data_IF_281868186273
#
_entry.id   IF_281868186273
#
_cell.length_a   1.000
_cell.length_b   1.000
_cell.length_c   1.000
_cell.angle_alpha   90.00
_cell.angle_beta   90.00
_cell.angle_gamma   90.00
#
_symmetry.space_group_name_H-M   'P 1'
#
loop_
_entity.id
_entity.type
_entity.pdbx_description
1 polymer ?
#
# COMPACT_ATOMS: atom_id res chain seq x y z
N UNK A 1 -19.31 -17.91 -26.15
CA UNK A 1 -20.65 -17.52 -27.05
C UNK A 1 -21.79 -18.32 -26.62
N UNK A 2 -22.12 -19.55 -25.83
CA UNK A 2 -22.89 -20.50 -25.65
C UNK A 2 -23.54 -20.53 -24.81
N UNK A 3 -23.06 -19.56 -23.58
CA UNK A 3 -23.58 -19.16 -22.10
C UNK A 3 -23.54 -18.04 -22.10
N UNK A 4 -23.58 -17.04 -22.68
CA UNK A 4 -24.01 -15.46 -22.71
C UNK A 4 -24.88 -15.37 -22.36
N UNK A 5 -25.86 -14.50 -21.00
CA UNK A 5 -27.11 -14.77 -20.51
C UNK A 5 -27.43 -15.19 -19.57
N UNK A 6 -26.89 -16.36 -19.84
CA UNK A 6 -27.48 -17.41 -19.04
C UNK A 6 -26.83 -17.11 -17.66
N UNK A 7 -27.52 -17.91 -16.64
CA UNK A 7 -27.17 -17.82 -15.47
C UNK A 7 -27.01 -18.90 -14.97
N UNK A 8 -25.46 -18.98 -14.82
CA UNK A 8 -24.70 -20.81 -14.34
C UNK A 8 -24.41 -20.47 -12.65
N UNK A 9 -24.39 -21.54 -12.27
CA UNK A 9 -24.27 -22.13 -10.50
C UNK A 9 -22.99 -22.57 -10.72
N UNK A 10 -21.96 -21.93 -9.98
CA UNK A 10 -20.70 -22.48 -9.64
C UNK A 10 -21.16 -23.33 -8.64
N UNK A 11 -20.60 -24.66 -8.10
CA UNK A 11 -20.55 -25.41 -6.90
C UNK A 11 -19.63 -25.70 -6.75
N UNK A 12 -18.94 -25.40 -5.81
CA UNK A 12 -17.49 -26.04 -5.26
C UNK A 12 -17.53 -27.23 -3.87
N UNK A 13 -16.99 -28.35 -3.84
CA UNK A 13 -17.18 -29.09 -2.64
C UNK A 13 -15.51 -29.26 -2.01
N UNK A 14 -15.59 -28.75 -0.81
CA UNK A 14 -14.14 -29.48 -0.58
C UNK A 14 -15.03 -30.64 0.32
N UNK A 15 -13.25 -31.37 0.37
CA UNK A 15 -13.39 -32.79 1.56
C UNK A 15 -12.23 -32.58 2.12
N UNK A 16 -12.57 -32.22 3.76
CA UNK A 16 -11.50 -32.49 4.54
C UNK A 16 -10.65 -34.07 5.52
N UNK A 17 -9.48 -33.70 5.57
CA UNK A 17 -9.25 -35.39 6.03
C UNK A 17 -9.70 -36.19 7.04
N UNK A 18 -10.42 -35.35 7.63
CA UNK A 18 -11.05 -35.91 8.79
C UNK A 18 -12.51 -36.16 8.30
N UNK A 19 -12.93 -36.23 6.99
CA UNK A 19 -13.84 -36.62 6.94
C UNK A 19 -15.05 -35.78 6.41
N UNK A 20 -15.11 -34.51 6.86
CA UNK A 20 -16.11 -33.49 6.53
C UNK A 20 -16.37 -33.01 5.13
N UNK A 21 -17.33 -32.78 5.07
CA UNK A 21 -17.70 -31.91 3.98
C UNK A 21 -18.15 -30.39 3.83
N UNK A 22 -17.66 -29.56 2.85
CA UNK A 22 -18.42 -28.18 2.96
C UNK A 22 -18.49 -28.00 1.37
N UNK A 23 -19.70 -27.29 1.04
CA UNK A 23 -20.08 -26.74 -0.23
C UNK A 23 -20.31 -25.39 -0.10
N UNK A 24 -20.06 -24.88 -1.33
CA UNK A 24 -20.52 -23.60 -1.81
C UNK A 24 -20.60 -23.37 -3.02
N UNK A 25 -21.92 -22.38 -3.02
CA UNK A 25 -22.15 -22.61 -4.43
C UNK A 25 -22.33 -20.84 -4.97
N UNK A 26 -22.23 -20.13 -5.49
CA UNK A 26 -22.60 -19.09 -6.28
C UNK A 26 -22.87 -19.34 -7.84
N UNK A 27 -23.95 -18.35 -7.96
CA UNK A 27 -24.53 -17.64 -9.43
C UNK A 27 -23.97 -16.83 -9.66
N UNK A 28 -23.72 -16.84 -11.03
CA UNK A 28 -23.27 -15.62 -12.19
C UNK A 28 -23.59 -15.55 -13.44
N UNK A 29 -23.96 -14.07 -13.97
CA UNK A 29 -24.75 -14.49 -15.60
C UNK A 29 -23.38 -14.36 -16.33
N UNK A 30 -23.15 -15.08 -17.39
CA UNK A 30 -22.24 -14.78 -18.48
C UNK A 30 -22.53 -13.92 -18.88
N UNK A 31 -21.98 -13.04 -19.54
CA UNK A 31 -22.00 -11.61 -19.90
C UNK A 31 -21.06 -11.93 -21.29
N UNK A 32 -21.05 -11.01 -22.80
CA UNK A 32 -19.95 -10.35 -22.74
C UNK A 32 -19.19 -9.80 -22.32
N UNK A 33 -17.80 -9.27 -23.05
CA UNK A 33 -16.77 -8.70 -22.82
C UNK A 33 -16.94 -7.45 -22.30
N UNK A 34 -16.94 -7.21 -21.18
CA UNK A 34 -16.87 -5.60 -20.14
C UNK A 34 -15.92 -5.50 -21.02
N UNK A 35 -16.42 -3.62 -21.47
CA UNK A 35 -15.04 -3.26 -21.71
C UNK A 35 -15.00 -2.74 -20.35
N UNK A 36 -13.60 -3.45 -19.86
CA UNK A 36 -13.03 -2.60 -18.20
C UNK A 36 -12.69 -1.22 -19.20
N UNK A 37 -12.76 -0.36 -18.02
CA UNK A 37 -12.87 1.12 -18.55
C UNK A 37 -11.33 1.64 -17.71
N UNK A 38 -10.72 2.14 -19.69
CA UNK A 38 -9.43 2.64 -19.38
C UNK A 38 -9.18 3.43 -17.90
N UNK A 39 -7.66 2.90 -17.26
CA UNK A 39 -7.73 3.95 -16.37
C UNK A 39 -7.37 5.19 -16.61
N UNK A 40 -8.01 6.26 -16.09
CA UNK A 40 -8.27 7.59 -15.96
C UNK A 40 -6.91 8.00 -15.64
N UNK A 41 -5.90 7.94 -14.85
CA UNK A 41 -4.67 8.28 -14.62
C UNK A 41 -3.54 7.18 -14.33
N UNK A 42 -2.66 7.60 -13.53
CA UNK A 42 -1.71 6.32 -12.80
C UNK A 42 -1.50 6.50 -11.44
N UNK A 43 -1.09 5.52 -11.24
CA UNK A 43 -1.00 5.53 -9.66
C UNK A 43 0.16 4.57 -9.16
N UNK A 44 1.41 5.48 -9.24
CA UNK A 44 2.34 5.28 -9.55
C UNK A 44 3.23 5.20 -7.99
N UNK A 45 2.72 5.32 -6.81
CA UNK A 45 3.60 5.37 -5.79
C UNK A 45 2.41 4.87 -4.57
N UNK A 46 2.63 4.13 -3.47
CA UNK A 46 1.96 4.78 -2.23
C UNK A 46 0.73 5.45 -2.21
N UNK A 47 -0.15 4.92 -2.10
CA UNK A 47 -1.31 6.03 -2.17
C UNK A 47 -1.08 6.68 -3.24
N UNK A 48 -1.24 6.66 -4.57
CA UNK A 48 -1.23 7.12 -5.87
C UNK A 48 -0.19 8.28 -5.80
N UNK A 49 0.39 8.63 -5.08
CA UNK A 49 1.72 9.60 -5.36
C UNK A 49 2.84 9.72 -4.55
N UNK A 50 3.86 10.30 -4.97
CA UNK A 50 5.00 10.55 -3.89
C UNK A 50 4.12 11.28 -2.36
N UNK A 51 3.45 11.97 -2.24
CA UNK A 51 3.03 12.46 -1.11
C UNK A 51 2.30 11.73 -0.29
N UNK A 52 2.07 10.66 -0.56
CA UNK A 52 0.72 9.70 -0.17
C UNK A 52 -0.72 10.37 -0.06
N UNK A 53 -1.04 11.26 -0.64
CA UNK A 53 -2.00 12.24 -0.44
C UNK A 53 -3.32 11.38 -1.35
N UNK A 54 -3.28 10.25 -1.92
CA UNK A 54 -4.66 9.91 -2.39
C UNK A 54 -5.54 10.54 -3.15
N UNK A 55 -5.04 10.61 -4.55
CA UNK A 55 -5.94 11.92 -5.55
C UNK A 55 -6.97 11.40 -5.41
N UNK A 56 -8.03 12.41 -5.57
CA UNK A 56 -9.13 12.42 -5.39
C UNK A 56 -9.60 12.03 -7.04
N UNK A 57 -10.78 11.12 -6.67
CA UNK A 57 -11.06 10.08 -8.53
C UNK A 57 -12.69 10.77 -8.58
N UNK A 58 -12.61 10.53 -9.52
CA UNK A 58 -14.66 10.55 -9.48
C UNK A 58 -15.05 9.48 -8.92
N UNK A 59 -16.36 9.33 -8.40
CA UNK A 59 -17.15 8.88 -8.10
C UNK A 59 -17.63 7.24 -8.67
N UNK A 60 -16.93 6.16 -7.43
CA UNK A 60 -17.15 4.73 -8.43
C UNK A 60 -18.57 4.76 -8.36
N UNK A 61 -19.25 3.70 -9.38
CA UNK A 61 -20.46 3.67 -9.61
C UNK A 61 -20.66 2.16 -8.54
N UNK A 62 -21.96 2.24 -7.76
CA UNK A 62 -22.13 0.98 -7.09
C UNK A 62 -23.09 0.09 -7.20
N UNK A 63 -23.47 -1.05 -7.11
CA UNK A 63 -21.96 -1.97 -6.88
C UNK A 63 -21.25 -1.96 -7.44
N UNK A 64 -20.08 -2.13 -7.17
CA UNK A 64 -18.98 -2.30 -7.68
C UNK A 64 -18.81 -4.14 -8.36
N UNK A 65 -18.18 -4.58 -9.22
CA UNK A 65 -18.23 -5.90 -9.97
C UNK A 65 -16.88 -6.23 -9.96
N UNK A 66 -16.61 -7.44 -9.73
CA UNK A 66 -15.36 -8.11 -10.45
C UNK A 66 -15.45 -8.03 -11.66
N UNK A 67 -14.71 -7.64 -12.16
CA UNK A 67 -13.98 -7.40 -13.61
C UNK A 67 -13.06 -8.96 -13.83
N UNK A 68 -12.08 -8.69 -13.32
CA UNK A 68 -11.04 -9.93 -13.68
C UNK A 68 -10.53 -9.95 -12.14
N UNK A 69 -9.72 -11.55 -11.98
CA UNK A 69 -8.94 -12.09 -11.29
C UNK A 69 -7.74 -12.47 -11.89
N UNK A 70 -6.57 -12.70 -11.24
CA UNK A 70 -5.62 -13.79 -11.92
C UNK A 70 -4.65 -13.86 -10.21
N UNK A 71 -3.95 -14.77 -10.40
CA UNK A 71 -3.50 -15.35 -8.99
C UNK A 71 -1.77 -15.01 -9.69
N UNK A 72 -1.09 -14.68 -9.37
CA UNK A 72 0.78 -14.25 -9.96
C UNK A 72 1.70 -15.76 -9.83
N UNK A 73 1.06 -16.68 -8.67
CA UNK A 73 1.90 -17.77 -8.30
C UNK A 73 2.40 -17.69 -7.07
N UNK A 74 2.58 -16.71 -6.45
CA UNK A 74 3.82 -16.55 -5.17
C UNK A 74 2.43 -15.43 -4.37
N UNK A 75 2.92 -15.09 -2.96
CA UNK A 75 2.26 -14.55 -2.17
C UNK A 75 2.65 -12.84 -2.44
N UNK A 76 1.75 -12.45 -2.23
CA UNK A 76 1.91 -10.58 -2.02
C UNK A 76 2.12 -10.09 -0.66
N UNK A 77 2.86 -9.29 -0.59
CA UNK A 77 3.21 -8.86 1.02
C UNK A 77 2.49 -7.34 1.06
N UNK A 78 3.12 -6.56 1.67
CA UNK A 78 3.00 -4.87 2.19
C UNK A 78 3.17 -4.15 1.00
N UNK A 79 3.25 -4.93 -0.54
CA UNK A 79 3.39 -4.36 -1.59
C UNK A 79 2.13 -3.45 -1.84
N UNK A 80 1.55 -2.78 -2.49
CA UNK A 80 0.57 -1.84 -2.88
C UNK A 80 0.70 -2.20 -4.49
N UNK A 81 -0.66 -3.01 -5.04
CA UNK A 81 -0.85 -2.60 -6.23
C UNK A 81 -0.44 -1.11 -7.54
N UNK A 82 0.20 -0.85 -7.93
CA UNK A 82 1.01 0.18 -9.04
C UNK A 82 -0.34 0.40 -10.28
N UNK A 83 -0.69 1.28 -10.97
CA UNK A 83 -1.19 1.36 -12.00
C UNK A 83 -0.46 2.29 -12.95
N UNK A 84 0.30 1.91 -13.66
CA UNK A 84 0.61 2.79 -14.73
C UNK A 84 0.45 2.31 -16.27
N UNK A 85 0.12 3.11 -17.05
CA UNK A 85 -0.08 3.15 -18.64
C UNK A 85 -0.71 1.70 -18.74
N UNK A 86 -2.32 1.50 -18.30
CA UNK A 86 -3.12 0.53 -18.41
C UNK A 86 -2.83 -1.09 -18.13
N UNK A 87 -1.84 -0.48 -16.90
CA UNK A 87 -0.89 -2.12 -16.73
C UNK A 87 -1.23 -1.96 -14.95
N UNK A 88 -1.00 -2.85 -14.56
CA UNK A 88 -1.16 -2.85 -12.69
C UNK A 88 0.01 -4.06 -12.56
N UNK A 89 0.79 -3.48 -11.93
CA UNK A 89 2.69 -3.91 -11.29
C UNK A 89 2.18 -4.25 -9.86
N UNK A 90 2.79 -5.33 -9.65
CA UNK A 90 2.88 -6.11 -8.14
C UNK A 90 4.03 -6.74 -8.03
N UNK A 91 4.51 -6.97 -6.78
CA UNK A 91 5.75 -7.93 -6.32
C UNK A 91 6.03 -8.83 -4.85
N UNK A 92 6.01 -9.76 -5.43
CA UNK A 92 5.92 -11.02 -5.02
C UNK A 92 6.92 -11.13 -3.43
N UNK A 93 6.92 -11.97 -2.46
CA UNK A 93 7.55 -12.32 -1.62
C UNK A 93 8.07 -13.95 -1.60
N UNK A 94 8.69 -14.70 -0.79
CA UNK A 94 9.13 -15.93 -0.91
C UNK A 94 8.27 -16.97 -1.57
N UNK A 95 8.55 -17.06 -2.85
CA UNK A 95 8.27 -17.80 -3.81
C UNK A 95 9.12 -18.94 -3.91
N UNK A 96 10.25 -19.23 -3.36
CA UNK A 96 11.13 -20.33 -3.57
C UNK A 96 11.38 -20.57 -1.45
N UNK A 97 12.41 -21.54 -1.32
CA UNK A 97 12.99 -21.37 0.13
C UNK A 97 13.71 -20.58 0.56
N UNK A 98 14.31 -20.19 -0.57
CA UNK A 98 15.72 -18.94 -0.41
C UNK A 98 14.79 -17.23 -0.16
N UNK A 99 13.41 -17.65 -0.67
CA UNK A 99 13.23 -16.25 -0.79
C UNK A 99 12.72 -15.03 -1.92
N UNK A 100 13.78 -15.75 -2.74
CA UNK A 100 13.11 -15.53 -4.53
C UNK A 100 11.47 -14.81 -4.78
N UNK A 101 12.04 -13.66 -5.42
CA UNK A 101 10.63 -12.94 -5.99
C UNK A 101 10.63 -12.91 -7.52
N UNK A 102 9.83 -11.66 -7.70
CA UNK A 102 9.48 -11.32 -8.71
C UNK A 102 8.76 -10.06 -8.72
N UNK A 103 8.52 -9.02 -9.66
CA UNK A 103 8.05 -8.04 -10.11
C UNK A 103 7.03 -8.77 -11.27
N UNK A 104 5.41 -8.22 -11.45
CA UNK A 104 4.85 -8.35 -12.22
C UNK A 104 4.27 -7.34 -13.03
N UNK A 105 3.81 -7.25 -14.20
CA UNK A 105 2.87 -6.29 -14.88
C UNK A 105 1.65 -7.43 -15.63
N UNK A 106 0.52 -6.92 -15.46
CA UNK A 106 -0.78 -7.59 -15.50
C UNK A 106 -1.36 -6.72 -16.39
N UNK A 107 -2.16 -6.59 -17.59
CA UNK A 107 -2.66 -6.02 -18.16
C UNK A 107 -4.16 -5.80 -17.39
N UNK A 108 -4.10 -4.41 -17.66
CA UNK A 108 -5.61 -4.03 -16.68
C UNK A 108 -7.00 -4.19 -17.46
N UNK A 109 -6.78 -4.88 -18.52
CA UNK A 109 -8.29 -5.40 -19.32
C UNK A 109 -8.51 -6.39 -19.08
N UNK A 110 -7.53 -7.30 -18.50
CA UNK A 110 -8.25 -9.06 -18.27
C UNK A 110 -7.60 -9.57 -17.06
N UNK A 111 -6.51 -8.36 -16.93
CA UNK A 111 -5.59 -9.52 -15.74
C UNK A 111 -4.28 -10.16 -16.30
N UNK A 112 -4.62 -10.77 -17.64
CA UNK A 112 -3.31 -11.57 -17.75
C UNK A 112 -2.00 -11.28 -18.01
N UNK A 113 -1.11 -12.03 -16.69
CA UNK A 113 0.18 -11.31 -16.84
C UNK A 113 1.43 -11.16 -18.29
N UNK A 114 1.65 -9.73 -18.44
CA UNK A 114 2.41 -9.28 -19.43
C UNK A 114 3.86 -9.68 -19.17
N UNK A 115 4.39 -9.74 -18.51
CA UNK A 115 5.70 -9.86 -18.05
C UNK A 115 6.02 -10.13 -16.56
N UNK A 116 7.19 -10.81 -16.49
CA UNK A 116 7.39 -11.05 -14.89
C UNK A 116 9.52 -11.14 -15.24
N UNK A 117 9.10 -9.91 -13.84
CA UNK A 117 11.68 -9.63 -13.68
C UNK A 117 11.91 -10.58 -12.60
N UNK A 118 12.69 -11.43 -12.52
CA UNK A 118 13.28 -12.10 -10.99
C UNK A 118 14.09 -11.01 -10.72
N UNK A 119 13.56 -11.22 -9.24
CA UNK A 119 14.80 -10.85 -8.01
C UNK A 119 15.27 -11.77 -7.29
N UNK A 120 16.36 -11.30 -6.72
CA UNK A 120 17.65 -12.18 -5.99
C UNK A 120 16.71 -12.79 -4.77
N UNK A 121 15.90 -11.70 -4.04
CA UNK A 121 15.04 -11.81 -2.57
C UNK A 121 13.47 -11.22 -2.77
N UNK A 122 13.03 -11.52 -1.81
CA UNK A 122 11.09 -10.99 -1.31
C UNK A 122 11.50 -9.42 -1.49
N UNK A 123 10.64 -8.90 -1.94
CA UNK A 123 10.00 -7.57 -2.03
C UNK A 123 9.09 -7.27 -0.98
N UNK A 124 9.44 -6.83 0.24
CA UNK A 124 8.72 -6.61 1.28
C UNK A 124 7.94 -5.93 1.64
N UNK A 125 8.31 -4.65 0.37
CA UNK A 125 7.76 -3.25 1.15
C UNK A 125 7.04 -2.39 -0.18
N UNK A 126 7.02 -1.18 -0.29
CA UNK A 126 6.16 -0.16 -1.23
C UNK A 126 7.18 -0.55 -2.59
N UNK A 127 6.76 -0.62 -3.85
CA UNK A 127 7.44 -0.41 -5.12
C UNK A 127 6.91 1.12 -5.56
N UNK A 128 7.46 1.93 -6.59
CA UNK A 128 7.28 2.81 -7.16
C UNK A 128 7.11 3.24 -8.62
N UNK A 129 7.02 3.99 -9.18
CA UNK A 129 6.95 3.98 -11.10
C UNK A 129 7.72 5.42 -11.31
N UNK A 130 8.75 5.87 -12.26
CA UNK A 130 8.74 6.76 -12.61
C UNK A 130 10.01 7.05 -14.08
N UNK A 131 9.26 7.82 -14.98
CA UNK A 131 9.70 7.71 -16.12
C UNK A 131 10.06 6.54 -16.75
N UNK A 132 8.77 5.45 -16.80
CA UNK A 132 8.40 4.58 -17.16
C UNK A 132 8.78 3.01 -16.96
N UNK A 133 9.91 3.58 -15.52
CA UNK A 133 10.65 2.97 -15.09
C UNK A 133 9.93 2.35 -13.51
N UNK A 134 9.77 0.87 -13.35
CA UNK A 134 9.14 0.40 -12.07
C UNK A 134 10.73 0.31 -11.13
N UNK A 135 10.68 0.56 -9.91
CA UNK A 135 11.70 0.62 -8.44
C UNK A 135 10.75 -0.66 -7.67
N UNK A 136 12.43 -1.11 -7.59
CA UNK A 136 11.78 -2.34 -6.46
C UNK A 136 12.58 -2.53 -5.17
N UNK A 137 13.14 -2.58 -4.10
CA UNK A 137 13.93 -2.84 -3.74
C UNK A 137 13.71 -3.97 -2.81
N UNK A 138 14.89 -5.18 -2.93
CA UNK A 138 14.13 -6.67 -1.83
C UNK A 138 15.02 -6.64 -0.68
N UNK A 139 14.70 -7.41 0.12
CA UNK A 139 15.18 -7.79 1.50
C UNK A 139 16.86 -7.76 1.85
N UNK A 140 17.34 -7.78 0.94
CA UNK A 140 18.57 -7.84 0.88
C UNK A 140 19.51 -6.73 -0.05
N UNK A 141 18.56 -5.80 0.32
CA UNK A 141 19.19 -4.04 -0.25
C UNK A 141 19.32 -4.28 -1.79
N UNK A 142 19.19 -5.26 -2.42
CA UNK A 142 19.14 -4.89 -4.32
C UNK A 142 18.04 -3.95 -4.78
N UNK A 143 18.28 -2.95 -5.11
CA UNK A 143 17.52 -2.00 -5.81
C UNK A 143 17.69 -2.15 -6.90
N UNK A 144 16.02 -2.52 -7.89
CA UNK A 144 16.31 -3.03 -9.42
C UNK A 144 15.12 -1.39 -9.80
N UNK A 145 15.57 -1.59 -10.86
CA UNK A 145 14.76 -0.73 -12.37
C UNK A 145 14.57 -1.52 -13.59
N UNK A 146 13.08 -1.25 -13.79
CA UNK A 146 12.51 -2.43 -14.06
C UNK A 146 12.07 -1.72 -15.71
N UNK A 147 12.27 -1.88 -16.85
CA UNK A 147 11.34 -1.37 -18.20
C UNK A 147 9.75 -1.40 -17.46
N UNK A 148 8.94 -0.48 -17.73
CA UNK A 148 7.28 -0.80 -17.14
C UNK A 148 6.52 -1.55 -18.46
N UNK A 149 7.39 -1.07 -20.09
CA UNK A 149 6.81 -1.70 -20.91
C UNK A 149 7.01 -3.57 -21.25
N UNK A 150 8.42 -3.47 -21.34
CA UNK A 150 9.19 -4.74 -21.96
C UNK A 150 9.58 -5.99 -20.29
N UNK A 151 9.29 -5.23 -19.44
CA UNK A 151 9.40 -5.99 -18.17
C UNK A 151 11.00 -6.63 -18.05
N UNK A 152 12.12 -5.71 -18.97
CA UNK A 152 13.76 -5.96 -18.78
C UNK A 152 14.06 -5.11 -17.72
N UNK A 153 15.55 -5.58 -17.16
CA UNK A 153 16.04 -5.10 -15.77
C UNK A 153 16.75 -3.97 -16.38
N UNK A 154 16.60 -2.54 -16.69
CA UNK A 154 17.61 -1.65 -16.97
C UNK A 154 18.95 -1.01 -16.48
N UNK A 155 18.41 -1.61 -14.84
CA UNK A 155 19.83 -1.27 -14.08
C UNK A 155 19.23 -2.11 -12.89
N UNK A 156 20.79 -2.81 -11.93
CA UNK A 156 20.26 -2.62 -10.52
C UNK A 156 21.55 -2.19 -9.95
N UNK A 157 21.09 -2.05 -8.48
CA UNK A 157 22.26 -1.52 -7.06
C UNK A 157 22.04 -2.07 -6.16
N UNK A 158 23.22 -2.88 -5.40
CA UNK A 158 23.49 -2.90 -4.36
C UNK A 158 23.86 -2.14 -3.39
N UNK A 159 22.68 -1.84 -2.21
CA UNK A 159 23.04 -0.96 -1.01
C UNK A 159 23.43 -1.87 0.10
N UNK A 160 24.22 -0.62 1.02
CA UNK A 160 24.73 -1.02 1.80
C UNK A 160 23.73 -1.08 2.92
N UNK A 161 22.63 -2.57 3.15
CA UNK A 161 21.81 -2.62 4.37
C UNK A 161 22.53 -2.77 5.17
N UNK A 162 21.78 -1.83 6.71
CA UNK A 162 22.60 -1.90 7.76
C UNK A 162 21.40 -2.74 8.97
N UNK A 163 21.47 -3.34 9.33
CA UNK A 163 20.49 -3.88 10.12
C UNK A 163 19.65 -5.37 9.93
N UNK A 164 18.50 -5.39 10.39
CA UNK A 164 17.88 -6.48 9.69
C UNK A 164 16.94 -6.25 8.92
N UNK A 165 16.79 -7.46 7.58
CA UNK A 165 17.02 -7.32 6.32
C UNK A 165 15.24 -6.73 6.49
N UNK A 166 14.58 -7.54 7.14
CA UNK A 166 13.04 -7.06 7.15
C UNK A 166 12.64 -5.74 7.39
N UNK A 167 13.73 -4.89 7.70
CA UNK A 167 13.43 -3.22 8.16
C UNK A 167 13.98 -2.52 6.99
N UNK A 168 13.76 -2.71 5.96
CA UNK A 168 14.20 -1.68 4.53
C UNK A 168 12.68 -0.96 4.70
N UNK A 169 12.98 0.31 4.53
CA UNK A 169 12.27 1.34 3.99
C UNK A 169 11.27 1.29 2.83
N UNK A 170 10.20 1.41 2.65
CA UNK A 170 9.39 1.35 1.34
C UNK A 170 10.23 2.44 0.23
N UNK A 171 10.40 2.45 -1.08
CA UNK A 171 10.72 3.47 -1.91
C UNK A 171 9.95 4.26 -2.12
N UNK A 172 10.43 5.62 -2.79
CA UNK A 172 9.58 6.27 -3.70
C UNK A 172 10.44 6.90 -4.88
N UNK A 173 9.22 7.26 -5.70
CA UNK A 173 10.00 7.69 -7.09
C UNK A 173 9.56 9.06 -7.28
N UNK A 174 10.26 9.69 -7.88
CA UNK A 174 9.28 11.02 -8.82
C UNK A 174 10.19 11.93 -9.10
N UNK A 175 10.11 13.07 -10.36
CA UNK A 175 10.66 13.70 -11.15
C UNK A 175 12.09 13.36 -11.56
N UNK A 176 12.52 12.07 -11.65
CA UNK A 176 13.53 11.58 -12.30
C UNK A 176 14.51 11.13 -11.43
N UNK A 177 13.52 10.88 -10.21
CA UNK A 177 14.49 10.16 -9.19
C UNK A 177 14.10 9.49 -8.17
N UNK A 178 15.04 8.38 -8.00
CA UNK A 178 14.06 7.37 -7.22
C UNK A 178 15.06 7.39 -5.85
N UNK A 179 14.22 7.15 -4.26
CA UNK A 179 15.02 7.27 -3.17
C UNK A 179 14.71 6.12 -2.30
N UNK A 180 15.80 5.62 -2.01
CA UNK A 180 15.61 3.96 -1.34
C UNK A 180 16.53 4.02 0.06
N UNK A 181 15.92 3.38 1.18
CA UNK A 181 16.04 3.25 2.32
C UNK A 181 17.61 2.28 2.92
N UNK A 182 18.47 2.64 3.68
CA UNK A 182 19.21 1.13 4.04
C UNK A 182 19.16 0.80 5.21
N UNK A 183 18.24 1.18 6.24
CA UNK A 183 18.17 1.02 7.35
C UNK A 183 18.77 1.90 8.28
N UNK A 184 19.44 2.69 7.97
CA UNK A 184 20.47 4.12 8.80
C UNK A 184 20.44 4.93 7.63
N UNK A 185 20.41 5.04 6.41
CA UNK A 185 20.22 6.49 5.40
C UNK A 185 19.81 6.23 4.48
N UNK A 186 19.72 7.34 3.67
CA UNK A 186 19.18 7.36 2.26
C UNK A 186 19.73 7.15 1.32
N UNK A 187 19.51 7.10 -0.01
CA UNK A 187 20.12 7.05 -1.22
C UNK A 187 19.46 7.54 -2.50
N UNK A 188 19.54 8.48 -3.54
CA UNK A 188 18.95 9.09 -4.73
C UNK A 188 19.48 8.46 -6.13
N UNK A 189 19.16 8.10 -6.71
CA UNK A 189 19.70 7.37 -7.64
C UNK A 189 18.79 8.61 -9.06
N UNK A 190 19.59 8.42 -9.86
CA UNK A 190 18.55 8.76 -11.30
C UNK A 190 17.69 7.81 -11.71
N UNK A 191 16.49 8.17 -12.14
CA UNK A 191 15.57 7.16 -12.53
C UNK A 191 16.72 6.21 -13.68
N UNK A 192 16.49 6.62 -14.72
CA UNK A 192 17.24 5.89 -16.27
C UNK A 192 18.46 5.62 -16.11
N UNK A 193 19.41 6.43 -15.55
CA UNK A 193 20.51 5.40 -15.57
C UNK A 193 21.20 5.09 -14.50
N UNK A 194 20.48 4.73 -13.10
CA UNK A 194 21.15 4.47 -12.06
C UNK A 194 22.08 5.44 -11.65
N UNK A 195 22.42 6.24 -11.68
CA UNK A 195 23.99 6.70 -11.50
C UNK A 195 23.43 7.64 -10.19
N UNK A 196 24.11 7.50 -9.07
CA UNK A 196 23.78 7.71 -7.60
C UNK A 196 23.60 9.50 -7.57
N UNK A 197 22.92 9.76 -7.20
CA UNK A 197 23.07 11.79 -6.96
C UNK A 197 23.69 11.72 -5.56
N UNK A 198 23.17 11.16 -4.58
CA UNK A 198 23.58 11.62 -3.07
C UNK A 198 23.26 10.11 -2.21
N UNK A 199 24.23 10.26 -1.29
CA UNK A 199 23.90 9.50 -0.58
C UNK A 199 23.96 9.57 0.87
N UNK A 200 23.23 9.47 1.82
CA UNK A 200 23.37 9.44 3.19
C UNK A 200 23.53 8.59 4.49
N UNK A 201 24.37 8.81 5.46
CA UNK A 201 24.70 7.66 6.22
C UNK A 201 24.06 8.03 7.66
N UNK A 202 23.91 9.81 7.95
CA UNK A 202 23.92 10.63 8.91
C UNK A 202 22.61 10.91 10.01
N UNK A 203 21.49 9.30 9.83
CA UNK A 203 20.24 8.92 10.74
C UNK A 203 20.60 9.47 12.40
N UNK A 204 22.26 8.68 12.39
CA UNK A 204 22.68 8.50 13.96
C UNK A 204 22.02 6.56 14.45
N UNK A 205 21.42 7.15 15.27
CA UNK A 205 21.18 5.78 15.33
C UNK A 205 19.80 5.75 15.36
N UNK A 206 19.23 4.42 14.87
CA UNK A 206 18.42 3.69 13.91
C UNK A 206 18.03 2.47 13.77
N UNK A 207 17.20 1.77 13.18
CA UNK A 207 17.13 0.71 12.31
C UNK A 207 15.90 1.33 11.11
N UNK A 208 16.00 1.21 10.31
CA UNK A 208 14.91 1.30 9.25
C UNK A 208 13.46 0.62 9.63
N UNK A 209 12.57 1.02 9.12
CA UNK A 209 11.41 0.86 9.03
C UNK A 209 10.40 0.09 8.06
N UNK A 210 9.34 -0.33 8.21
CA UNK A 210 8.08 -0.82 6.93
C UNK A 210 7.52 0.22 6.58
N UNK A 211 7.57 1.77 6.92
CA UNK A 211 7.30 2.36 6.26
C UNK A 211 7.99 3.31 5.06
N UNK A 212 6.65 3.38 4.31
CA UNK A 212 7.20 4.22 2.98
C UNK A 212 8.17 5.32 2.72
N UNK A 213 9.08 5.55 2.24
CA UNK A 213 9.68 7.27 2.07
C UNK A 213 8.70 8.25 1.36
N UNK A 214 8.26 9.33 1.92
CA UNK A 214 7.13 10.42 1.82
C UNK A 214 7.90 11.70 0.73
N UNK A 215 7.99 11.78 -0.51
CA UNK A 215 8.10 12.82 -1.07
C UNK A 215 7.63 13.99 -1.72
N UNK A 216 7.74 15.11 -0.86
CA UNK A 216 7.07 16.50 -1.95
C UNK A 216 7.69 17.37 -1.64
N UNK A 217 7.67 18.90 -1.73
CA UNK A 217 7.88 20.46 -1.61
C UNK A 217 9.49 20.11 -1.34
N UNK A 218 10.30 19.43 -2.21
CA UNK A 218 11.58 18.88 -1.66
C UNK A 218 12.32 18.50 -0.60
N UNK A 219 11.14 18.03 -0.32
CA UNK A 219 11.75 17.45 1.15
C UNK A 219 11.45 15.85 1.05
N UNK A 220 12.59 15.30 1.81
CA UNK A 220 12.00 13.55 1.52
C UNK A 220 11.95 13.27 3.14
N UNK A 221 10.95 12.67 3.36
CA UNK A 221 10.43 12.30 4.66
C UNK A 221 11.05 10.55 5.27
N UNK A 222 11.70 9.89 6.49
CA UNK A 222 11.88 8.67 6.48
C UNK A 222 11.44 8.59 7.95
N UNK A 223 11.31 7.30 8.17
CA UNK A 223 11.11 6.70 9.34
C UNK A 223 12.26 6.24 9.79
N UNK A 224 12.60 5.94 11.28
CA UNK A 224 13.42 5.50 11.63
C UNK A 224 12.78 4.80 12.55
N UNK A 225 13.25 3.42 13.31
CA UNK A 225 12.56 2.77 14.41
C UNK A 225 12.97 3.17 15.58
N UNK A 226 12.68 3.57 16.53
CA UNK A 226 12.59 3.73 18.10
C UNK A 226 12.44 5.09 17.92
N UNK A 227 11.82 5.99 17.43
CA UNK A 227 11.29 7.38 17.91
C UNK A 227 11.91 8.63 16.92
N UNK A 228 12.41 8.16 15.89
CA UNK A 228 12.78 9.40 14.71
C UNK A 228 11.72 9.55 13.63
N UNK A 229 11.63 10.45 13.20
CA UNK A 229 10.94 10.86 12.04
C UNK A 229 12.26 11.75 11.62
N UNK A 230 12.62 11.69 9.94
CA UNK A 230 13.75 12.52 9.92
C UNK A 230 13.35 13.51 8.71
N UNK A 231 13.19 14.73 8.16
CA UNK A 231 13.45 15.29 7.05
C UNK A 231 14.86 15.75 6.37
N UNK A 232 14.81 14.92 4.85
CA UNK A 232 15.95 15.33 4.16
C UNK A 232 15.65 16.33 3.31
N UNK A 233 16.72 17.11 3.04
CA UNK A 233 16.36 17.82 1.34
C UNK A 233 16.59 16.73 0.26
N UNK A 234 15.69 16.63 -0.73
CA UNK A 234 15.54 15.65 -1.94
C UNK A 234 16.52 15.80 -2.84
N UNK A 235 17.19 17.12 -2.81
CA UNK A 235 17.96 17.22 -3.90
C UNK A 235 19.48 17.07 -3.30
N UNK A 236 19.95 16.99 -1.80
CA UNK A 236 21.44 17.19 -1.53
C UNK A 236 21.36 15.34 -0.75
N UNK A 237 20.18 14.94 -0.15
CA UNK A 237 20.22 14.17 1.44
C UNK A 237 20.79 14.92 2.36
N UNK A 238 20.57 16.10 2.40
CA UNK A 238 20.94 16.70 3.70
C UNK A 238 19.70 16.65 4.92
N UNK A 239 20.32 15.89 5.91
CA UNK A 239 19.41 16.39 7.19
C UNK A 239 19.14 17.55 7.30
N UNK A 240 17.28 17.94 7.34
CA UNK A 240 17.27 19.15 7.52
C UNK A 240 16.50 19.40 9.18
N UNK A 241 16.01 18.47 9.57
CA UNK A 241 15.63 17.86 10.81
C UNK A 241 15.69 16.74 11.53
N UNK A 242 15.12 16.21 12.51
CA UNK A 242 14.53 15.14 12.74
C UNK A 242 13.82 15.71 14.67
N UNK A 243 12.65 14.28 14.59
CA UNK A 243 11.69 14.68 15.69
C UNK A 243 11.95 13.29 16.46
N UNK A 244 12.15 13.40 17.51
CA UNK A 244 12.24 12.14 18.42
C UNK A 244 11.07 12.58 19.49
N UNK A 245 10.00 11.77 19.79
CA UNK A 245 8.91 12.30 20.54
C UNK A 245 8.19 11.21 21.37
N UNK A 246 7.88 11.01 22.55
CA UNK A 246 7.46 9.53 23.04
C UNK A 246 5.97 9.87 22.22
N UNK A 247 6.00 8.60 21.85
CA UNK A 247 4.85 7.65 21.28
C UNK A 247 5.05 7.52 19.78
N UNK A 248 6.02 8.69 18.98
CA UNK A 248 6.15 8.64 17.74
C UNK A 248 7.13 7.51 17.47
N UNK A 249 6.63 6.29 17.44
CA UNK A 249 7.76 5.05 16.93
C UNK A 249 7.47 4.87 15.28
N UNK A 250 7.93 5.51 14.69
CA UNK A 250 7.10 5.06 13.00
C UNK A 250 7.95 3.65 12.48
N UNK A 251 7.24 2.81 13.24
CA UNK A 251 7.45 1.37 12.57
C UNK A 251 6.19 0.97 11.41
N UNK A 252 5.98 1.73 11.13
CA UNK A 252 5.02 0.99 9.77
C UNK A 252 3.92 2.38 9.07
N UNK A 253 3.55 3.12 9.53
CA UNK A 253 3.17 4.27 8.95
C UNK A 253 3.58 4.86 8.23
N UNK A 254 3.41 5.35 7.08
CA UNK A 254 3.58 6.69 6.16
C UNK A 254 2.97 7.45 6.11
N UNK A 255 3.81 8.67 6.62
CA UNK A 255 3.35 10.14 6.76
C UNK A 255 2.79 10.32 5.24
N UNK A 256 1.17 11.05 5.41
CA UNK A 256 0.66 11.47 4.08
C UNK A 256 1.33 13.05 4.23
N UNK A 257 1.73 14.00 2.89
CA UNK A 257 1.82 15.06 2.78
C UNK A 257 0.95 15.76 2.54
N UNK A 258 0.31 16.78 3.10
CA UNK A 258 -0.84 17.58 2.61
C UNK A 258 -0.38 19.00 2.66
N UNK A 259 0.11 19.89 1.71
CA UNK A 259 0.24 21.38 1.35
C UNK A 259 1.75 21.37 2.01
N UNK A 260 1.59 22.06 3.23
CA UNK A 260 2.75 22.19 4.39
C UNK A 260 2.45 21.24 5.57
N UNK A 261 1.72 20.19 5.58
CA UNK A 261 1.22 19.55 6.65
C UNK A 261 1.99 18.20 6.54
N UNK A 262 2.44 17.18 7.64
CA UNK A 262 3.03 16.08 7.68
C UNK A 262 1.90 15.39 8.66
N UNK A 263 0.71 14.58 7.93
CA UNK A 263 -0.22 13.74 8.90
C UNK A 263 0.23 12.36 9.08
N UNK A 264 0.23 11.80 10.34
CA UNK A 264 0.84 10.62 10.94
C UNK A 264 0.21 9.90 11.76
N UNK A 265 0.11 8.26 11.92
CA UNK A 265 -0.50 7.82 12.98
C UNK A 265 0.94 7.10 13.75
N UNK A 266 1.07 6.46 14.94
CA UNK A 266 1.99 5.79 15.74
C UNK A 266 1.79 5.71 16.73
N UNK A 267 1.85 4.17 17.53
CA UNK A 267 1.43 3.85 18.66
C UNK A 267 0.36 4.00 19.20
N UNK A 268 -0.37 4.86 20.07
CA UNK A 268 -1.93 5.65 20.11
C UNK A 268 -1.52 6.79 20.11
N UNK A 269 -0.93 7.50 19.18
CA UNK A 269 -1.05 8.61 18.80
C UNK A 269 -1.60 9.06 17.41
N UNK A 270 -2.27 10.53 17.14
CA UNK A 270 -2.53 11.05 15.83
C UNK A 270 -1.29 12.44 15.86
N UNK A 271 -0.73 12.23 14.93
CA UNK A 271 -0.09 13.46 14.61
C UNK A 271 -0.18 13.96 13.40
N UNK A 272 -0.01 15.83 13.70
CA UNK A 272 0.02 16.51 12.73
C UNK A 272 1.62 17.47 12.61
N UNK A 273 2.64 16.93 11.92
CA UNK A 273 3.61 17.78 11.87
C UNK A 273 4.02 19.30 11.04
N UNK A 274 4.45 19.64 11.32
CA UNK A 274 4.81 21.33 9.70
C UNK A 274 5.94 20.36 8.99
N UNK A 275 5.63 20.37 7.88
CA UNK A 275 6.54 19.50 6.99
C UNK A 275 8.05 19.98 6.74
N UNK A 276 8.58 21.81 7.08
CA UNK A 276 9.75 22.52 6.68
C UNK A 276 10.38 22.05 7.75
N UNK A 277 9.74 21.67 9.52
CA UNK A 277 10.25 22.19 10.30
C UNK A 277 10.79 20.62 10.80
N UNK A 278 9.61 19.48 10.74
CA UNK A 278 9.37 18.88 11.74
C UNK A 278 8.73 18.80 12.95
N UNK A 279 7.89 20.08 13.38
CA UNK A 279 7.59 21.04 14.79
C UNK A 279 6.39 20.24 14.45
N UNK A 280 6.22 19.34 15.88
CA UNK A 280 4.61 18.49 15.94
C UNK A 280 4.17 19.81 16.68
N UNK A 281 2.45 19.94 15.84
CA UNK A 281 1.78 21.00 15.87
C UNK A 281 0.41 20.23 16.93
N UNK A 282 0.50 18.89 16.29
CA UNK A 282 -0.42 17.87 16.85
C UNK A 282 -0.05 17.02 17.53
N UNK A 283 -0.54 16.60 19.02
CA UNK A 283 -0.32 15.10 19.12
C UNK A 283 -1.56 14.67 20.02
N UNK A 284 -2.65 14.33 18.64
CA UNK A 284 -3.54 13.57 19.58
C UNK A 284 -3.51 12.18 20.26
N UNK A 285 -3.60 11.94 21.92
CA UNK A 285 -3.42 10.79 22.17
C UNK A 285 -4.69 10.22 21.71
N UNK A 286 -5.08 8.76 21.33
CA UNK A 286 -6.09 7.55 21.27
C UNK A 286 -6.11 6.48 21.80
N UNK A 287 -7.27 6.02 22.19
CA UNK A 287 -7.82 5.05 23.51
C UNK A 287 -7.68 3.68 23.19
N UNK A 288 -7.01 3.33 21.99
CA UNK A 288 -6.69 2.27 20.83
C UNK A 288 -5.58 2.24 20.26
N UNK A 289 -4.59 1.10 19.82
CA UNK A 289 -3.27 1.03 19.19
C UNK A 289 -4.08 1.13 17.54
N UNK A 290 -2.64 1.84 17.10
CA UNK A 290 -2.50 2.38 15.35
C UNK A 290 -1.05 2.21 14.86
N UNK A 291 -0.70 0.85 15.47
CA UNK A 291 0.43 0.85 14.88
C UNK A 291 0.71 -0.25 13.93
N UNK A 292 0.21 0.48 13.05
CA UNK A 292 -0.30 -0.71 11.61
C UNK A 292 0.68 0.28 10.40
N UNK A 293 0.90 -0.12 9.24
CA UNK A 293 0.90 0.24 8.42
C UNK A 293 0.32 1.22 7.40
N UNK A 294 -0.57 1.39 7.88
CA UNK A 294 -2.46 2.41 7.08
C UNK A 294 -1.39 4.06 7.00
N UNK A 295 -1.29 4.84 5.95
CA UNK A 295 -1.34 5.81 5.48
C UNK A 295 -2.65 6.59 5.80
N UNK A 296 -2.61 7.83 6.88
CA UNK A 296 -3.71 8.66 7.04
C UNK A 296 -4.23 8.96 5.19
N UNK A 297 -5.61 8.87 5.28
CA UNK A 297 -6.17 9.58 4.30
C UNK A 297 -6.78 10.72 4.38
N UNK A 298 -6.81 12.15 3.90
CA UNK A 298 -7.35 13.23 4.11
C UNK A 298 -8.47 13.57 2.91
N UNK A 299 -9.97 13.21 3.38
CA UNK A 299 -10.84 14.16 2.61
C UNK A 299 -11.04 15.67 2.99
N UNK A 300 -12.51 16.17 2.49
CA UNK A 300 -12.72 17.34 2.58
C UNK A 300 -12.72 17.88 4.05
N UNK A 301 -13.23 16.62 4.61
CA UNK A 301 -14.19 16.37 6.31
C UNK A 301 -13.54 15.82 6.99
N UNK A 302 -12.54 14.33 6.54
CA UNK A 302 -12.45 13.47 7.53
C UNK A 302 -10.60 13.50 7.29
N UNK A 303 -10.40 13.24 8.48
CA UNK A 303 -8.79 12.31 8.37
C UNK A 303 -8.92 10.75 8.76
N UNK A 304 -8.91 9.92 8.06
CA UNK A 304 -9.14 8.47 7.81
C UNK A 304 -8.08 7.39 7.90
N UNK A 305 -7.75 6.46 8.90
CA UNK A 305 -6.62 5.33 8.78
C UNK A 305 -7.27 4.36 9.52
N UNK A 306 -6.71 3.45 9.02
CA UNK A 306 -6.56 1.86 10.05
C UNK A 306 -5.96 1.73 11.52
N UNK A 307 -6.45 0.75 11.96
CA UNK A 307 -6.01 0.58 13.51
C UNK A 307 -5.70 -1.09 13.31
N UNK A 308 -4.91 -1.20 14.85
CA UNK A 308 -4.75 -2.73 14.78
C UNK A 308 -5.88 -3.58 15.81
N UNK A 309 -6.96 -2.68 16.34
CA UNK A 309 -8.08 -3.13 16.61
C UNK A 309 -9.38 -2.91 16.37
N UNK A 310 -9.73 -1.69 15.74
CA UNK A 310 -10.69 -0.94 15.86
C UNK A 310 -11.34 -0.84 14.08
N UNK A 311 -10.80 -1.48 13.22
CA UNK A 311 -10.75 -1.27 12.05
C UNK A 311 -10.65 -0.18 11.18
N UNK A 312 -11.86 0.46 10.67
CA UNK A 312 -10.88 1.99 10.01
C UNK A 312 -11.82 3.18 11.08
N UNK A 313 -11.10 4.14 11.13
CA UNK A 313 -11.20 5.04 11.74
C UNK A 313 -11.50 6.28 11.20
N UNK A 314 -12.40 7.46 11.83
CA UNK A 314 -12.70 8.78 10.60
C UNK A 314 -12.26 9.97 11.97
N UNK A 315 -11.26 10.56 12.10
CA UNK A 315 -11.58 11.84 12.48
C UNK A 315 -11.93 12.97 12.30
N UNK A 316 -12.90 13.66 12.05
CA UNK A 316 -13.26 15.02 11.95
C UNK A 316 -12.08 16.12 11.80
N UNK A 317 -11.97 16.37 10.17
CA UNK A 317 -10.29 17.39 9.88
C UNK A 317 -10.49 18.60 10.57
N UNK A 318 -11.41 18.89 11.15
CA UNK A 318 -11.39 20.34 11.92
C UNK A 318 -10.90 20.29 13.65
N UNK A 319 -11.67 19.55 14.06
CA UNK A 319 -12.20 19.16 15.91
C UNK A 319 -11.49 18.21 15.98
N UNK A 320 -10.63 17.35 15.09
CA UNK A 320 -9.76 15.96 15.40
C UNK A 320 -10.77 14.77 16.23
N UNK A 321 -12.34 15.29 16.79
CA UNK A 321 -12.97 14.56 17.22
C UNK A 321 -12.99 12.78 16.76
N UNK A 322 -13.61 11.84 17.40
CA UNK A 322 -13.78 10.80 16.22
C UNK A 322 -15.34 10.76 16.09
N UNK A 323 -15.22 10.97 14.40
CA UNK A 323 -16.56 11.11 13.89
C UNK A 323 -17.29 9.52 13.85
N UNK A 324 -16.48 8.62 13.09
CA UNK A 324 -17.08 7.15 12.97
C UNK A 324 -15.93 6.16 12.90
N UNK A 325 -16.23 5.03 13.77
CA UNK A 325 -15.59 3.81 13.78
C UNK A 325 -15.98 2.73 12.84
N UNK A 326 -15.73 2.12 11.21
CA UNK A 326 -16.61 0.92 11.44
C UNK A 326 -15.44 -0.06 11.49
N UNK A 327 -15.78 -1.09 12.25
CA UNK A 327 -15.33 -1.99 12.53
C UNK A 327 -15.36 -2.93 11.46
N UNK A 328 -14.27 -3.99 11.83
CA UNK A 328 -13.82 -4.98 10.39
C UNK A 328 -13.87 -6.48 11.21
N UNK A 329 -14.10 -7.45 10.22
CA UNK A 329 -13.90 -8.66 10.72
C UNK A 329 -12.96 -8.90 11.61
N UNK A 330 -12.38 -10.43 11.78
CA UNK A 330 -11.08 -10.95 12.60
C UNK A 330 -10.13 -11.22 11.74
N UNK A 331 -8.77 -10.81 12.03
CA UNK A 331 -7.69 -10.97 11.05
C UNK A 331 -7.50 -12.19 11.07
N UNK A 332 -7.59 -12.64 10.16
CA UNK A 332 -6.93 -14.26 9.41
C UNK A 332 -5.43 -14.02 9.97
N UNK A 333 -4.81 -13.24 9.51
CA UNK A 333 -3.61 -13.33 10.33
C UNK A 333 -2.64 -12.04 10.96
N UNK A 334 -1.99 -12.02 12.26
CA UNK A 334 -1.70 -11.38 13.28
C UNK A 334 -0.50 -10.77 13.03
N UNK A 335 -0.06 -8.83 11.94
CA UNK A 335 0.91 -8.56 11.75
C UNK A 335 1.51 -7.38 13.04
N UNK A 336 0.51 -6.80 13.58
CA UNK A 336 0.48 -6.22 14.06
C UNK A 336 0.75 -6.43 15.65
N UNK A 337 2.59 -6.05 16.03
CA UNK A 337 2.68 -6.48 17.06
C UNK A 337 2.41 -5.82 18.21
N UNK A 338 2.02 -6.69 19.14
CA UNK A 338 1.55 -5.94 20.40
C UNK A 338 -0.33 -6.19 20.35
N UNK A 339 -0.69 -6.84 18.91
CA UNK A 339 -2.35 -6.68 19.39
C UNK A 339 -2.44 -8.14 19.93
N UNK A 340 -3.76 -8.62 20.35
CA UNK A 340 -4.06 -9.71 20.45
C UNK A 340 -5.66 -9.93 20.10
N UNK A 341 -5.96 -11.40 20.39
CA UNK A 341 -6.85 -11.89 19.19
C UNK A 341 -7.96 -11.67 20.26
N UNK A 342 -9.40 -11.29 20.20
CA UNK A 342 -9.86 -10.71 18.18
C UNK A 342 -9.21 -9.74 17.97
N UNK A 343 -8.63 -9.39 16.97
CA UNK A 343 -8.38 -8.24 16.48
C UNK A 343 -8.91 -7.37 14.99
N UNK A 344 -9.80 -6.69 14.91
CA UNK A 344 -10.23 -6.06 13.89
C UNK A 344 -9.36 -5.31 13.08
N UNK A 345 -8.40 -5.62 12.54
CA UNK A 345 -7.00 -5.04 12.12
C UNK A 345 -7.12 -4.86 10.40
N UNK A 346 -6.44 -3.27 10.33
CA UNK A 346 -6.52 -2.91 9.06
C UNK A 346 -5.11 -1.97 8.54
N UNK A 347 -3.75 -2.88 8.02
CA UNK A 347 -2.90 -2.19 7.67
C UNK A 347 -2.59 -1.57 6.65
N UNK A 348 -3.94 -1.88 5.51
CA UNK A 348 -4.09 -0.99 4.08
C UNK A 348 -4.08 0.35 4.54
N UNK A 349 -3.89 1.11 3.60
CA UNK A 349 -4.39 2.51 3.56
C UNK A 349 -5.51 2.77 2.23
N UNK A 350 -6.21 3.80 3.20
CA UNK A 350 -7.78 3.93 2.39
C UNK A 350 -7.47 4.84 1.18
N UNK A 351 -8.68 5.19 0.15
CA UNK A 351 -8.69 5.91 -0.71
C UNK A 351 -10.35 6.31 -0.96
N UNK A 352 -10.50 7.11 -1.69
CA UNK A 352 -11.60 7.68 -1.53
C UNK A 352 -12.30 8.13 -3.05
N UNK A 353 -13.84 7.66 -3.59
CA UNK A 353 -13.70 8.60 -4.23
C UNK A 353 -15.40 9.19 -4.31
N UNK A 354 -15.53 10.20 -4.45
CA UNK A 354 -17.24 10.85 -4.05
C UNK A 354 -16.99 10.92 -2.96
N UNK A 355 -18.63 9.77 -2.13
CA UNK A 355 -18.75 9.94 -0.73
C UNK A 355 -18.20 8.28 -0.31
N UNK A 356 -17.34 7.55 -1.04
CA UNK A 356 -16.93 6.31 -0.90
C UNK A 356 -16.18 6.33 -0.70
N UNK A 357 -15.25 5.70 1.07
CA UNK A 357 -13.37 5.34 1.09
C UNK A 357 -13.92 3.58 0.89
N UNK A 358 -12.31 3.43 0.50
CA UNK A 358 -12.39 2.39 -0.36
C UNK A 358 -11.13 1.72 0.60
N UNK A 359 -11.18 0.32 1.43
CA UNK A 359 -10.13 -0.38 1.93
C UNK A 359 -10.03 -2.12 2.21
N UNK A 360 -8.98 -1.95 1.82
CA UNK A 360 -8.85 -4.04 2.12
C UNK A 360 -8.51 -4.22 3.44
N UNK A 361 -8.90 -5.00 4.20
CA UNK A 361 -8.66 -5.44 5.70
C UNK A 361 -7.59 -6.97 5.87
N UNK A 362 -7.63 -7.16 6.91
CA UNK A 362 -6.68 -8.41 7.17
C UNK A 362 -8.08 -9.81 7.56
N UNK A 363 -8.75 -9.24 7.25
CA UNK A 363 -10.00 -10.28 7.33
C UNK A 363 -10.32 -10.58 5.98
N UNK A 364 -9.35 -10.68 5.56
CA UNK A 364 -10.07 -11.00 3.49
C UNK A 364 -11.07 -10.45 2.96
N UNK A 365 -11.23 -9.23 3.71
CA UNK A 365 -12.79 -8.68 3.09
C UNK A 365 -12.27 -7.00 2.70
N UNK A 366 -12.57 -6.73 1.02
CA UNK A 366 -12.55 -5.32 0.62
C UNK A 366 -13.92 -4.58 0.91
N UNK A 367 -13.67 -3.58 1.73
CA UNK A 367 -15.09 -2.43 2.04
C UNK A 367 -15.18 -1.28 0.96
N UNK A 368 -16.14 -0.63 1.17
CA UNK A 368 -16.96 0.19 0.57
C UNK A 368 -17.67 1.23 1.65
N UNK A 369 -16.92 1.99 2.24
CA UNK A 369 -17.67 2.52 3.11
C UNK A 369 -17.66 4.01 3.05
N UNK A 370 -19.47 4.19 3.57
CA UNK A 370 -20.42 5.53 3.27
C UNK A 370 -18.70 6.76 4.70
N UNK A 371 -18.12 7.37 3.74
CA UNK A 371 -17.38 8.56 4.28
C UNK A 371 -17.79 9.10 5.45
N UNK A 372 -19.11 9.88 5.30
CA UNK A 372 -19.96 10.72 6.48
C UNK A 372 -20.21 9.94 7.60
N UNK A 373 -20.34 9.19 7.42
CA UNK A 373 -20.89 7.42 8.69
C UNK A 373 -20.45 6.56 9.15
N UNK A 374 -19.49 6.12 7.60
CA UNK A 374 -19.28 5.00 8.60
C UNK A 374 -19.48 3.63 7.98
N UNK A 375 -21.09 3.97 7.90
CA UNK A 375 -21.56 2.59 7.10
C UNK A 375 -20.92 1.95 6.10
N UNK A 376 -21.06 0.67 6.05
CA UNK A 376 -20.55 -0.38 5.19
C UNK A 376 -21.39 -0.22 3.84
N UNK A 377 -21.31 0.20 2.54
CA UNK A 377 -22.39 0.15 1.36
C UNK A 377 -22.13 -0.62 0.53
N UNK A 378 -20.84 -1.57 0.46
CA UNK A 378 -20.08 -2.30 -0.38
C UNK A 378 -18.95 -2.84 0.41
N UNK A 379 -19.26 -4.81 -0.16
CA UNK A 379 -17.94 -5.49 0.80
C UNK A 379 -18.38 -6.51 -0.50
N UNK A 380 -16.62 -6.94 -0.65
CA UNK A 380 -16.02 -8.41 -1.46
C UNK A 380 -15.26 -9.27 -0.38
N UNK A 381 -15.35 -10.71 -0.61
CA UNK A 381 -14.50 -11.37 -0.10
C UNK A 381 -13.65 -11.93 -0.60
N UNK A 382 -12.23 -11.92 -0.50
CA UNK A 382 -10.88 -12.37 -1.07
C UNK A 382 -10.44 -13.82 -0.42
N UNK A 383 -11.12 -13.96 0.75
CA UNK A 383 -10.44 -15.24 1.65
C UNK A 383 -9.13 -15.01 2.08
N UNK A 384 -8.25 -14.50 1.96
CA UNK A 384 -6.62 -14.17 2.14
C UNK A 384 -6.68 -12.79 2.71
N UNK A 385 -6.05 -12.47 3.08
CA UNK A 385 -5.90 -10.95 4.56
C UNK A 385 -5.21 -10.51 3.22
N UNK A 386 -5.58 -9.09 3.30
CA UNK A 386 -4.71 -8.38 2.73
C UNK A 386 -4.06 -6.85 3.28
N UNK A 387 -2.95 -6.84 2.87
CA UNK A 387 -1.99 -5.89 3.76
C UNK A 387 -1.31 -4.77 2.53
N UNK A 388 -1.25 -5.19 1.47
CA UNK A 388 -0.67 -3.93 0.47
C UNK A 388 -2.07 -3.13 0.30
N UNK A 389 -1.97 -1.64 0.02
CA UNK A 389 -3.10 -0.72 0.01
C UNK A 389 -3.86 -0.70 -1.29
N UNK A 390 -5.10 -0.22 -1.23
CA UNK A 390 -5.92 -0.65 -2.88
C UNK A 390 -5.40 0.75 -3.39
N UNK A 391 -5.41 0.42 -4.81
CA UNK A 391 -5.17 1.44 -5.69
C UNK A 391 -6.75 1.72 -6.59
N UNK A 392 -7.02 3.18 -7.28
CA UNK A 392 -7.70 3.51 -7.70
C UNK A 392 -7.06 4.01 -8.78
N UNK A 393 -7.99 4.42 -10.03
CA UNK A 393 -7.48 4.92 -11.12
C UNK A 393 -9.19 5.00 -11.93
N UNK A 394 -9.80 5.78 -12.00
CA UNK A 394 -11.01 5.94 -13.09
C UNK A 394 -12.59 5.26 -12.46
N UNK A 395 -12.68 4.35 -12.70
CA UNK A 395 -13.40 3.75 -12.64
C UNK A 395 -13.12 2.23 -12.23
N UNK A 396 -11.96 2.32 -11.88
CA UNK A 396 -11.37 0.66 -11.33
C UNK A 396 -10.97 0.99 -10.26
N UNK A 397 -11.07 -0.07 -9.07
CA UNK A 397 -10.31 -0.67 -8.03
C UNK A 397 -9.75 -1.61 -8.12
N UNK A 398 -8.17 -1.46 -7.63
CA UNK A 398 -7.44 -2.96 -7.55
C UNK A 398 -6.80 -2.74 -6.10
N UNK A 399 -7.19 -4.22 -6.48
CA UNK A 399 -6.53 -4.81 -4.66
C UNK A 399 -5.51 -6.32 -5.03
N UNK A 400 -4.95 -6.23 -4.33
CA UNK A 400 -4.33 -7.89 -3.98
C UNK A 400 -4.34 -8.02 -2.19
N UNK A 401 -4.39 -9.57 -2.56
CA UNK A 401 -4.21 -10.24 -0.87
C UNK A 401 -3.00 -11.02 -0.98
N UNK A 402 -2.73 -11.67 0.12
CA UNK A 402 -1.13 -12.37 0.46
C UNK A 402 -1.54 -13.81 -0.51
N UNK A 403 -2.71 -14.51 -0.49
CA UNK A 403 -2.68 -15.30 -1.34
C UNK A 403 -2.38 -15.32 -3.00
N UNK A 404 -2.14 -14.23 -3.24
CA UNK A 404 -1.39 -13.99 -4.22
C UNK A 404 -2.36 -13.54 -5.79
N UNK A 405 -3.22 -13.06 -5.58
CA UNK A 405 -4.29 -12.95 -6.09
C UNK A 405 -4.31 -11.67 -6.10
N UNK A 406 -4.68 -11.01 -7.54
CA UNK A 406 -4.48 -9.36 -8.08
C UNK A 406 -6.26 -9.36 -8.13
N UNK A 407 -6.87 -8.55 -8.34
CA UNK A 407 -8.51 -8.30 -8.55
C UNK A 407 -8.85 -6.52 -8.81
N UNK A 408 -9.28 -6.41 -10.05
CA UNK A 408 -10.29 -5.36 -10.46
C UNK A 408 -11.00 -5.08 -10.51
N UNK A 409 -12.00 -4.74 -9.35
CA UNK A 409 -13.52 -4.03 -9.42
C UNK A 409 -13.86 -2.71 -10.22
N UNK A 410 -14.81 -2.93 -11.13
CA UNK A 410 -15.53 -1.61 -11.99
C UNK A 410 -16.87 -1.63 -11.62
N UNK A 411 -17.82 -0.67 -12.29
CA UNK A 411 -18.84 -0.93 -12.23
C UNK A 411 -19.64 -1.98 -13.38
#
# INVERSE_FOLDING_TARGET
HKYVGKELTLRVTARFNNGEIAEAESNFICRTEKTVPLFSADWDNLSGNAKHSAPVSAPLNLPLQLAWTNNVGANLYMTSPLIHKGKVIVASVDEDLKGAGHVYALNGKDGTILWSCPVRNSIKNSIAVDSDIVFAQDAQGFLYAIDTETGKLCWEKQLPVNGLPALIDGLVAGEGVVYAGTGKGLCAFEARTGKQLWKNEGWGQGEGTTSTLTLGNNLLVAGAQWNALYGNDAKTGEKLWAVSDNGLRNRGASPAMHGALLYLISDKSFFILEAATGKVIVRKPLPYNVDVTSTPLLTDKEIIFGSAQKGLIALDSETLEEKWTCPVGDALVYTCPYSRQPSATIETSAVWAGDIVYVAASDGMVYGINKEDGKVVWKHATGAPMFGSVALSGNALVVSDFGGNVYLFCK
#
